data_IF_249215671822
#
_entry.id   IF_249215671822
#
_cell.length_a   1.000
_cell.length_b   1.000
_cell.length_c   1.000
_cell.angle_alpha   90.00
_cell.angle_beta   90.00
_cell.angle_gamma   90.00
#
_symmetry.space_group_name_H-M   'P 1'
#
loop_
_entity.id
_entity.type
_entity.pdbx_description
1 polymer ?
#
# COMPACT_ATOMS: atom_id res chain seq x y z
N UNK A 1 -20.51 -13.91 -1.00
CA UNK A 1 -18.76 -14.14 -0.21
C UNK A 1 -17.79 -14.19 -0.83
N UNK A 2 -16.90 -13.42 -1.10
CA UNK A 2 -15.89 -13.60 -2.57
C UNK A 2 -14.94 -14.95 -1.15
N UNK A 3 -15.23 -16.02 -2.02
CA UNK A 3 -14.52 -17.56 -1.37
C UNK A 3 -12.64 -17.18 -1.95
N UNK A 4 -12.51 -16.78 -2.74
CA UNK A 4 -10.94 -16.95 -3.49
C UNK A 4 -10.15 -15.80 -2.52
N UNK A 5 -9.22 -16.15 -2.09
CA UNK A 5 -7.72 -15.47 -1.78
C UNK A 5 -7.71 -14.16 -2.59
N UNK A 6 -7.61 -13.09 -2.12
CA UNK A 6 -6.85 -11.79 -2.90
C UNK A 6 -5.72 -11.42 -2.55
N UNK A 7 -4.94 -10.44 -3.14
CA UNK A 7 -3.72 -10.05 -3.54
C UNK A 7 -3.96 -8.56 -2.90
N UNK A 8 -4.58 -8.19 -3.67
CA UNK A 8 -5.07 -6.39 -3.94
C UNK A 8 -6.40 -6.30 -3.85
N UNK A 9 -7.02 -4.92 -4.02
CA UNK A 9 -7.99 -4.59 -3.62
C UNK A 9 -7.88 -2.82 -3.93
N UNK A 10 -8.96 -2.60 -4.34
CA UNK A 10 -8.77 -1.03 -4.73
C UNK A 10 -10.14 -0.66 -4.88
N UNK A 11 -10.32 0.72 -4.24
CA UNK A 11 -11.86 1.38 -4.23
C UNK A 11 -11.84 2.26 -5.13
N UNK A 12 -12.83 2.61 -5.77
CA UNK A 12 -12.43 3.85 -7.20
C UNK A 12 -14.55 4.41 -7.35
N UNK A 13 -14.26 5.69 -7.77
CA UNK A 13 -15.50 6.29 -7.59
C UNK A 13 -16.51 5.66 -8.80
N UNK A 14 -16.08 5.04 -9.69
CA UNK A 14 -17.08 4.27 -10.55
C UNK A 14 -17.03 2.45 -10.15
N UNK A 15 -16.02 1.89 -9.43
CA UNK A 15 -16.87 0.63 -9.27
C UNK A 15 -16.44 0.65 -7.59
N UNK A 16 -16.51 0.20 -6.63
CA UNK A 16 -16.71 0.10 -5.53
C UNK A 16 -15.24 -0.38 -4.86
N UNK A 17 -14.99 -2.01 -5.31
CA UNK A 17 -14.08 -2.34 -5.21
C UNK A 17 -13.80 -3.13 -6.40
N UNK A 18 -12.31 -2.74 -6.71
CA UNK A 18 -11.50 -3.80 -7.52
C UNK A 18 -10.69 -4.50 -7.18
N UNK A 19 -10.76 -6.01 -7.20
CA UNK A 19 -9.99 -6.97 -6.32
C UNK A 19 -9.07 -7.80 -7.09
N UNK A 20 -7.47 -7.94 -6.84
CA UNK A 20 -6.80 -9.36 -7.31
C UNK A 20 -6.82 -10.44 -6.85
N UNK A 21 -7.39 -11.59 -7.42
CA UNK A 21 -7.40 -12.90 -7.23
C UNK A 21 -6.16 -13.36 -7.33
N UNK A 22 -5.54 -14.38 -6.83
CA UNK A 22 -4.24 -15.14 -6.98
C UNK A 22 -4.37 -15.80 -8.56
N UNK A 23 -3.55 -15.76 -8.99
CA UNK A 23 -3.42 -16.18 -9.99
C UNK A 23 -4.48 -16.21 -10.85
N UNK A 24 -5.99 -15.69 -10.53
CA UNK A 24 -6.50 -15.96 -11.55
C UNK A 24 -7.56 -14.45 -12.25
N UNK A 25 -6.96 -13.22 -12.13
CA UNK A 25 -7.06 -11.60 -12.66
C UNK A 25 -7.88 -10.78 -11.76
N UNK A 26 -7.89 -10.02 -12.43
CA UNK A 26 -9.15 -8.59 -11.94
C UNK A 26 -10.45 -9.05 -11.47
N UNK A 27 -11.12 -8.84 -10.83
CA UNK A 27 -12.48 -8.93 -10.45
C UNK A 27 -13.12 -7.91 -10.14
N UNK A 28 -14.17 -7.08 -10.84
CA UNK A 28 -14.81 -5.99 -10.30
C UNK A 28 -15.87 -6.16 -9.28
N UNK A 29 -16.92 -5.48 -8.21
CA UNK A 29 -17.78 -5.78 -7.83
C UNK A 29 -18.71 -4.74 -8.20
N UNK A 30 -20.00 -5.55 -8.99
CA UNK A 30 -20.96 -4.44 -9.57
C UNK A 30 -22.17 -5.38 -9.37
N UNK A 31 -23.67 -4.35 -9.19
CA UNK A 31 -25.05 -4.92 -9.10
C UNK A 31 -24.69 -6.46 -7.80
N UNK A 32 -24.03 -6.50 -6.80
CA UNK A 32 -23.94 -7.37 -6.34
C UNK A 32 -23.33 -8.60 -6.59
N UNK A 33 -22.49 -8.85 -7.32
CA UNK A 33 -21.81 -9.92 -8.08
C UNK A 33 -20.50 -9.53 -8.16
N UNK A 34 -19.59 -10.64 -8.60
CA UNK A 34 -18.11 -10.19 -8.61
C UNK A 34 -17.65 -10.96 -10.00
N UNK A 35 -17.57 -9.94 -10.88
CA UNK A 35 -17.50 -9.88 -12.58
C UNK A 35 -15.71 -9.94 -12.71
N UNK A 36 -15.76 -11.26 -13.35
CA UNK A 36 -14.01 -11.06 -14.12
C UNK A 36 -14.20 -10.14 -14.36
N UNK A 37 -13.41 -8.92 -14.96
CA UNK A 37 -12.78 -8.14 -15.56
C UNK A 37 -11.33 -8.30 -16.44
N UNK A 38 -10.51 -9.06 -16.27
CA UNK A 38 -9.12 -9.00 -16.42
C UNK A 38 -8.69 -10.45 -16.16
N UNK A 39 -8.53 -11.90 -17.24
CA UNK A 39 -7.99 -12.87 -16.75
C UNK A 39 -6.56 -12.80 -16.76
N UNK A 40 -6.01 -13.50 -15.89
CA UNK A 40 -4.50 -13.06 -15.67
C UNK A 40 -3.42 -14.07 -14.58
N UNK A 41 -3.01 -15.58 -14.99
CA UNK A 41 -2.20 -15.91 -14.24
C UNK A 41 -1.19 -15.45 -13.44
N UNK A 42 -0.73 -14.25 -13.17
CA UNK A 42 -0.33 -13.66 -12.38
C UNK A 42 -1.07 -13.49 -11.51
N UNK A 43 0.21 -13.17 -10.19
CA UNK A 43 -0.61 -12.16 -8.54
C UNK A 43 0.01 -11.18 -8.95
N UNK A 44 -1.22 -10.00 -8.89
CA UNK A 44 -0.94 -8.52 -8.45
C UNK A 44 -0.80 -8.48 -6.71
N UNK A 45 0.11 -7.56 -6.51
CA UNK A 45 0.31 -7.08 -5.06
C UNK A 45 -0.10 -5.84 -4.27
N UNK A 46 -0.63 -5.03 -5.14
CA UNK A 46 -0.93 -3.50 -5.24
C UNK A 46 -1.19 -3.31 -6.61
N UNK A 47 -2.75 -2.55 -6.21
CA UNK A 47 -3.50 -1.92 -7.00
C UNK A 47 -3.66 -0.33 -7.02
N UNK A 48 -3.34 0.85 -7.48
CA UNK A 48 -3.53 1.91 -7.47
C UNK A 48 -4.41 2.94 -8.57
N UNK A 49 -5.39 3.48 -7.97
CA UNK A 49 -6.08 4.61 -9.14
C UNK A 49 -4.86 6.08 -9.66
N UNK A 50 -4.76 6.55 -10.68
CA UNK A 50 -4.11 7.61 -10.85
C UNK A 50 -4.26 7.74 -12.49
N UNK A 51 -5.62 8.53 -11.64
CA UNK A 51 -6.80 9.20 -13.13
C UNK A 51 -5.94 9.87 -13.84
N UNK A 52 -6.17 9.77 -15.18
CA UNK A 52 -7.76 8.43 -15.13
C UNK A 52 -7.57 7.17 -15.31
N UNK A 53 -6.17 6.68 -15.01
CA UNK A 53 -6.28 5.17 -15.35
C UNK A 53 -5.93 4.55 -14.09
N UNK A 54 -5.82 3.45 -14.31
CA UNK A 54 -5.84 1.48 -12.60
C UNK A 54 -4.48 1.31 -12.85
N UNK A 55 -3.69 1.00 -12.16
CA UNK A 55 -2.50 0.56 -12.38
C UNK A 55 -2.17 -0.75 -11.28
N UNK A 56 -1.94 -1.92 -11.26
CA UNK A 56 -1.93 -2.37 -11.02
C UNK A 56 0.05 -3.16 -10.81
N UNK A 57 -0.04 -4.29 -10.12
CA UNK A 57 2.09 -4.29 -10.09
C UNK A 57 2.24 -5.62 -9.37
N UNK A 58 2.59 -6.61 -9.81
CA UNK A 58 3.07 -8.13 -9.33
C UNK A 58 4.10 -8.80 -9.98
N UNK A 59 4.13 -10.16 -9.65
CA UNK A 59 5.32 -11.45 -9.99
C UNK A 59 6.02 -11.09 -11.28
N UNK A 60 7.12 -11.06 -11.44
CA UNK A 60 7.78 -11.40 -12.51
C UNK A 60 8.23 -9.81 -13.37
N UNK A 61 8.04 -8.73 -12.70
CA UNK A 61 7.82 -7.62 -13.35
C UNK A 61 6.63 -7.12 -13.96
N UNK A 62 5.37 -7.57 -13.45
CA UNK A 62 3.99 -7.24 -13.95
C UNK A 62 3.80 -5.98 -13.46
N UNK A 63 3.55 -5.73 -14.48
CA UNK A 63 2.71 -4.26 -14.48
C UNK A 63 1.22 -4.66 -15.12
N UNK A 64 -0.18 -4.08 -14.62
CA UNK A 64 -1.24 -4.31 -15.49
C UNK A 64 -1.68 -2.67 -15.71
N UNK A 65 -2.48 -2.31 -16.67
CA UNK A 65 -3.07 -0.95 -16.67
C UNK A 65 -4.65 -1.01 -17.46
N UNK A 66 -4.97 -0.46 -16.50
CA UNK A 66 -6.80 0.09 -17.06
C UNK A 66 -6.55 1.29 -18.01
N UNK A 67 -7.45 1.36 -18.91
CA UNK A 67 -7.74 2.70 -19.83
C UNK A 67 -9.33 2.77 -20.09
N UNK A 68 -9.76 3.91 -19.53
CA UNK A 68 -10.87 3.97 -19.51
C UNK A 68 -11.55 4.88 -20.25
N UNK A 69 -10.56 5.13 -21.38
CA UNK A 69 -10.47 5.75 -22.93
C UNK A 69 -11.05 5.06 -23.80
N UNK A 70 -11.17 3.94 -23.63
CA UNK A 70 -11.14 2.57 -24.77
C UNK A 70 -11.65 1.45 -23.55
N UNK A 71 -12.02 1.18 -22.57
CA UNK A 71 -12.63 0.21 -21.50
C UNK A 71 -11.72 -0.64 -21.54
N UNK A 72 -10.06 -0.62 -21.74
CA UNK A 72 -9.01 -1.85 -21.89
C UNK A 72 -8.38 -2.02 -21.07
N UNK A 73 -8.08 -3.55 -20.09
CA UNK A 73 -6.86 -3.28 -19.07
C UNK A 73 -5.62 -4.30 -20.35
N UNK A 74 -4.97 -3.65 -20.39
CA UNK A 74 -3.45 -4.22 -21.02
C UNK A 74 -2.63 -4.96 -19.43
N UNK A 75 -1.39 -5.18 -19.82
CA UNK A 75 -0.45 -5.73 -19.18
C UNK A 75 1.53 -5.57 -20.07
N UNK A 76 2.23 -5.64 -19.32
CA UNK A 76 3.23 -6.13 -19.61
C UNK A 76 4.88 -6.12 -19.02
N UNK A 77 5.87 -6.56 -18.74
CA UNK A 77 6.74 -7.01 -18.13
C UNK A 77 8.13 -6.27 -17.92
N UNK A 78 8.52 -5.12 -17.02
CA UNK A 78 10.12 -5.30 -17.03
C UNK A 78 10.76 -6.93 -17.26
N UNK A 79 12.05 -6.41 -17.43
CA UNK A 79 12.97 -7.71 -17.84
C UNK A 79 13.38 -8.14 -16.09
N UNK A 80 12.57 -7.91 -15.12
CA UNK A 80 13.58 -9.19 -14.37
C UNK A 80 12.27 -9.93 -13.46
N UNK A 81 12.69 -11.09 -13.19
CA UNK A 81 12.11 -11.91 -12.20
C UNK A 81 11.64 -11.74 -10.86
N UNK A 82 12.01 -10.14 -10.45
CA UNK A 82 11.17 -9.79 -9.46
C UNK A 82 9.98 -9.27 -9.15
N UNK A 83 9.33 -9.88 -8.27
CA UNK A 83 8.09 -8.86 -7.10
C UNK A 83 8.52 -7.28 -6.95
N UNK A 84 7.22 -6.97 -7.87
CA UNK A 84 6.95 -5.59 -7.47
C UNK A 84 6.12 -5.14 -6.85
N UNK A 85 6.90 -4.55 -5.10
CA UNK A 85 6.01 -4.49 -3.98
C UNK A 85 5.10 -3.49 -4.26
N UNK A 86 5.28 -2.09 -4.53
CA UNK A 86 4.95 -0.99 -4.69
C UNK A 86 4.93 0.16 -5.86
N UNK A 87 3.84 0.78 -6.10
CA UNK A 87 3.73 1.41 -7.14
C UNK A 87 3.06 3.12 -6.70
N UNK A 88 3.53 4.04 -6.68
CA UNK A 88 2.64 5.12 -7.10
C UNK A 88 2.80 6.50 -8.13
N UNK A 89 2.32 7.45 -8.17
CA UNK A 89 2.22 8.42 -9.09
C UNK A 89 1.19 9.47 -8.80
N UNK A 90 0.92 10.36 -9.99
CA UNK A 90 -0.03 11.21 -9.49
C UNK A 90 -0.95 11.55 -10.97
N UNK A 91 -1.80 12.40 -10.95
CA UNK A 91 -2.64 12.93 -12.09
C UNK A 91 -1.97 13.66 -13.20
N UNK A 92 -0.53 14.12 -13.17
CA UNK A 92 0.75 14.61 -14.19
C UNK A 92 0.79 13.39 -15.33
N UNK A 93 0.62 12.18 -14.98
CA UNK A 93 1.28 11.50 -15.22
C UNK A 93 2.37 10.49 -15.22
N UNK A 94 2.77 11.45 -14.02
CA UNK A 94 3.84 10.57 -12.98
C UNK A 94 3.67 9.28 -12.70
N UNK A 95 4.28 8.17 -13.05
CA UNK A 95 4.16 6.75 -12.43
C UNK A 95 5.34 6.28 -12.13
N UNK A 96 5.88 5.62 -10.53
CA UNK A 96 6.69 5.12 -10.44
C UNK A 96 6.77 3.56 -9.44
N UNK A 97 7.60 3.03 -9.85
CA UNK A 97 7.36 1.41 -9.42
C UNK A 97 8.89 1.35 -8.79
N UNK A 98 9.27 0.03 -8.43
CA UNK A 98 10.70 -0.30 -7.77
C UNK A 98 10.99 -1.66 -8.24
N UNK A 99 12.69 -1.83 -8.87
CA UNK A 99 12.75 -3.22 -8.81
C UNK A 99 13.82 -3.15 -7.98
N UNK A 100 14.11 -3.73 -6.62
CA UNK A 100 15.21 -4.25 -5.30
C UNK A 100 15.72 -2.27 -5.56
N UNK A 101 16.25 -1.99 -5.69
CA UNK A 101 17.16 -0.72 -4.99
C UNK A 101 16.78 0.38 -5.97
N UNK A 102 16.34 0.30 -6.87
CA UNK A 102 16.24 0.77 -8.97
C UNK A 102 14.99 1.34 -8.40
N UNK A 103 14.41 2.34 -9.05
CA UNK A 103 12.87 3.31 -9.19
C UNK A 103 12.84 2.67 -11.24
N UNK A 104 11.71 2.96 -11.21
CA UNK A 104 11.46 2.74 -12.48
C UNK A 104 10.21 4.02 -12.67
N UNK A 105 10.35 4.93 -13.43
CA UNK A 105 9.69 6.20 -13.35
C UNK A 105 9.15 6.34 -15.21
N UNK A 106 8.60 6.64 -14.91
CA UNK A 106 7.57 7.00 -16.27
C UNK A 106 6.84 8.36 -15.89
N UNK A 107 7.09 9.07 -17.01
CA UNK A 107 6.40 10.55 -16.89
C UNK A 107 4.90 10.94 -18.17
N UNK A 108 4.78 9.57 -18.28
CA UNK A 108 3.58 9.83 -19.53
C UNK A 108 2.51 8.30 -19.47
N UNK A 109 1.87 8.09 -18.22
CA UNK A 109 1.33 7.01 -17.90
C UNK A 109 1.66 5.76 -18.20
N UNK A 110 2.97 5.46 -17.52
CA UNK A 110 3.72 4.30 -17.78
C UNK A 110 3.39 3.70 -19.81
N UNK A 111 3.59 4.81 -20.44
CA UNK A 111 4.01 4.43 -21.95
C UNK A 111 5.39 4.04 -21.97
N UNK A 112 6.32 5.13 -21.76
CA UNK A 112 7.48 4.65 -21.77
C UNK A 112 8.51 4.71 -19.70
N UNK A 113 9.39 4.09 -19.90
CA UNK A 113 10.25 4.13 -18.46
C UNK A 113 11.73 4.19 -18.56
N UNK A 114 12.28 5.05 -17.38
CA UNK A 114 13.70 5.57 -17.00
C UNK A 114 13.79 4.48 -15.82
N UNK A 115 14.75 4.48 -15.30
CA UNK A 115 15.64 4.04 -14.31
C UNK A 115 16.51 5.12 -13.86
N UNK A 116 16.10 4.98 -12.62
CA UNK A 116 17.05 5.87 -11.85
C UNK A 116 17.27 5.48 -10.30
N UNK A 117 18.36 5.82 -9.90
CA UNK A 117 18.99 4.77 -8.57
C UNK A 117 19.87 5.73 -7.64
N UNK A 118 18.33 5.92 -6.10
CA UNK A 118 18.42 7.17 -5.86
C UNK A 118 19.41 6.46 -4.81
N UNK A 119 19.61 5.64 -4.73
CA UNK A 119 21.08 5.30 -3.57
C UNK A 119 22.38 4.97 -3.84
N UNK A 120 22.90 5.56 -5.29
CA UNK A 120 23.92 5.37 -6.32
C UNK A 120 25.24 5.63 -5.20
N UNK A 121 24.78 6.89 -4.22
CA UNK A 121 26.08 7.21 -3.71
C UNK A 121 26.17 6.60 -2.47
N UNK A 122 25.30 5.39 -1.59
CA UNK A 122 25.63 4.93 -0.77
C UNK A 122 26.35 3.62 -0.63
N UNK A 123 27.07 3.20 0.03
CA UNK A 123 28.16 1.81 -0.06
C UNK A 123 26.86 0.75 0.02
N UNK A 124 25.95 0.78 1.27
CA UNK A 124 25.05 -0.51 1.23
C UNK A 124 23.85 -0.07 0.65
N UNK A 125 23.18 -0.08 -0.39
CA UNK A 125 21.97 0.22 -0.97
C UNK A 125 20.97 -0.56 -0.30
N UNK A 126 19.89 -0.04 0.16
CA UNK A 126 18.67 -0.85 0.57
C UNK A 126 17.94 -1.46 -0.11
N UNK A 127 17.37 -2.17 -0.29
CA UNK A 127 15.97 -2.69 -1.03
C UNK A 127 14.99 -1.86 -0.72
N UNK A 128 14.16 -1.54 -1.71
CA UNK A 128 12.61 -0.22 -1.40
C UNK A 128 12.01 -1.52 -1.11
N UNK A 129 10.83 -0.84 -0.43
CA UNK A 129 9.55 -2.06 -0.04
C UNK A 129 8.52 -1.00 0.05
N UNK A 130 8.05 0.12 0.45
CA UNK A 130 7.15 1.15 -0.11
C UNK A 130 7.36 2.40 -0.72
N UNK A 131 6.69 3.19 -1.44
CA UNK A 131 6.63 4.46 -2.62
C UNK A 131 5.39 4.84 -2.11
N UNK A 132 5.75 6.21 -1.78
CA UNK A 132 4.49 7.25 -1.72
C UNK A 132 4.95 8.53 -2.52
N UNK A 133 3.82 9.28 -3.67
CA UNK A 133 4.69 10.05 -4.15
C UNK A 133 3.78 11.73 -3.75
N UNK A 134 4.32 12.38 -2.83
CA UNK A 134 3.49 13.78 -2.85
C UNK A 134 4.16 14.88 -2.74
N UNK A 135 3.79 15.73 -4.23
CA UNK A 135 3.70 17.07 -5.02
C UNK A 135 5.48 16.58 -5.70
N UNK A 136 6.73 16.89 -5.06
CA UNK A 136 7.54 16.85 -5.98
C UNK A 136 8.42 15.97 -5.29
N UNK A 137 8.03 15.69 -3.89
CA UNK A 137 8.95 14.43 -3.00
C UNK A 137 8.26 12.96 -3.42
N UNK A 138 9.12 11.98 -3.96
CA UNK A 138 9.09 10.53 -3.69
C UNK A 138 9.79 10.08 -2.30
N UNK A 139 8.67 9.48 -1.54
CA UNK A 139 9.29 8.85 -0.10
C UNK A 139 9.15 7.46 0.13
N UNK A 140 10.45 6.88 0.00
CA UNK A 140 10.91 5.88 -0.23
C UNK A 140 11.25 5.32 1.16
N UNK A 141 10.17 3.58 1.41
CA UNK A 141 10.62 3.60 2.36
C UNK A 141 11.59 2.00 1.94
N UNK A 142 12.15 1.55 3.21
CA UNK A 142 13.10 0.11 2.66
C UNK A 142 12.92 -1.12 3.17
N UNK A 143 13.21 -2.24 3.18
CA UNK A 143 13.53 -3.24 4.14
C UNK A 143 14.35 -2.89 5.16
N UNK A 144 14.09 -4.28 5.86
CA UNK A 144 15.25 -4.11 6.97
C UNK A 144 16.74 -4.10 6.35
N UNK A 145 17.72 -3.07 6.45
CA UNK A 145 19.22 -3.00 6.33
C UNK A 145 19.75 -2.28 7.33
N UNK A 146 20.79 -2.58 7.94
CA UNK A 146 21.16 -2.26 9.38
C UNK A 146 22.04 -0.50 9.14
N UNK A 147 22.72 -0.95 7.83
CA UNK A 147 23.01 0.51 7.61
C UNK A 147 22.70 2.05 6.69
N UNK A 148 21.63 1.22 6.23
CA UNK A 148 21.18 2.49 5.44
C UNK A 148 19.49 2.26 4.91
N UNK A 149 18.62 1.47 6.12
CA UNK A 149 17.46 1.26 6.31
C UNK A 149 16.87 2.15 6.75
N UNK A 150 15.54 2.70 6.02
CA UNK A 150 14.79 4.03 6.80
C UNK A 150 13.77 4.23 5.91
N UNK A 151 13.29 5.72 6.08
CA UNK A 151 12.23 6.21 5.34
C UNK A 151 13.42 7.46 4.51
N UNK A 152 12.98 7.39 3.74
CA UNK A 152 14.13 8.23 2.42
C UNK A 152 12.92 9.38 1.76
N UNK A 153 13.71 10.87 1.51
CA UNK A 153 13.12 11.50 0.51
C UNK A 153 13.43 11.42 -1.00
N UNK A 154 13.47 11.33 -1.53
CA UNK A 154 13.89 11.64 -3.26
C UNK A 154 13.39 12.78 -3.51
N UNK A 155 13.75 14.36 -4.20
CA UNK A 155 13.47 15.22 -4.55
C UNK A 155 13.53 14.86 -6.14
N UNK A 156 12.21 14.58 -7.06
CA UNK A 156 11.94 14.40 -8.33
C UNK A 156 12.98 15.74 -9.20
N UNK A 157 12.51 16.87 -8.76
CA UNK A 157 13.45 18.14 -9.54
C UNK A 157 15.02 17.91 -9.68
N UNK A 158 15.22 18.36 -8.09
CA UNK A 158 16.70 18.55 -7.64
C UNK A 158 17.45 16.75 -8.17
N UNK A 159 16.89 15.60 -7.80
CA UNK A 159 17.59 14.56 -7.96
C UNK A 159 17.62 14.40 -6.86
N UNK A 160 18.37 15.22 -5.64
CA UNK A 160 18.43 14.75 -3.78
C UNK A 160 18.13 13.44 -3.34
N UNK A 161 18.36 13.01 -2.52
CA UNK A 161 18.09 12.05 -1.96
C UNK A 161 18.40 12.38 -0.31
N UNK A 162 17.69 12.55 0.40
CA UNK A 162 17.44 13.07 1.93
C UNK A 162 17.02 11.93 2.94
N UNK A 163 17.62 11.29 3.81
CA UNK A 163 17.47 10.48 4.84
C UNK A 163 16.24 11.11 6.03
N UNK A 164 14.98 10.79 5.97
CA UNK A 164 14.22 11.47 6.87
C UNK A 164 13.90 10.66 8.49
N UNK A 165 14.46 9.11 8.30
CA UNK A 165 13.94 8.46 9.71
C UNK A 165 14.78 7.67 9.16
N UNK A 166 15.57 7.24 9.99
CA UNK A 166 16.89 5.77 10.39
C UNK A 166 15.82 5.18 10.51
N UNK A 167 15.89 3.71 10.58
CA UNK A 167 15.50 2.43 10.94
C UNK A 167 15.96 1.23 10.12
N UNK A 168 16.61 0.59 11.34
CA UNK A 168 18.11 -0.25 10.97
C UNK A 168 17.38 -1.84 11.35
N UNK A 169 16.27 -1.58 11.96
CA UNK A 169 15.80 -3.08 12.62
C UNK A 169 14.42 -3.43 12.14
N UNK A 170 13.88 -2.38 11.19
CA UNK A 170 12.28 -2.39 11.01
C UNK A 170 12.38 -2.43 9.63
N UNK A 171 11.60 -3.24 8.65
CA UNK A 171 11.00 -2.42 7.26
C UNK A 171 9.64 -1.38 7.47
N UNK A 172 9.97 -0.43 6.55
CA UNK A 172 8.76 0.51 6.30
C UNK A 172 7.94 -0.10 5.26
N UNK A 173 6.69 -0.85 5.43
CA UNK A 173 5.82 -1.46 5.11
C UNK A 173 5.36 -0.77 3.66
N UNK A 174 4.29 0.43 4.63
CA UNK A 174 3.90 1.65 3.87
C UNK A 174 3.92 3.08 4.37
N UNK A 175 3.49 3.67 3.31
CA UNK A 175 3.94 5.19 3.53
C UNK A 175 2.17 5.77 3.10
N UNK A 176 2.02 6.31 4.06
CA UNK A 176 0.57 7.07 3.36
C UNK A 176 1.02 8.79 3.69
N UNK A 177 0.27 9.91 3.60
CA UNK A 177 0.42 10.82 3.85
C UNK A 177 -1.28 11.22 3.35
N UNK A 178 -1.58 12.41 4.61
CA UNK A 178 -3.06 12.51 4.52
C UNK A 178 -3.36 14.39 3.82
N UNK A 179 -4.72 14.82 3.84
CA UNK A 179 -5.15 16.14 3.43
C UNK A 179 -4.53 17.01 4.14
N UNK A 180 -4.18 16.84 6.09
CA UNK A 180 -3.68 17.70 6.81
C UNK A 180 -2.11 17.58 6.97
N UNK A 181 -1.17 17.10 5.65
CA UNK A 181 0.04 17.12 5.53
C UNK A 181 0.69 16.15 6.76
N UNK A 182 0.23 15.54 7.33
CA UNK A 182 0.86 14.45 8.31
C UNK A 182 1.30 13.12 7.67
N UNK A 183 2.16 12.25 7.67
CA UNK A 183 2.88 11.28 7.24
C UNK A 183 2.37 10.09 8.39
N UNK A 184 1.86 9.44 7.68
CA UNK A 184 2.04 7.82 8.78
C UNK A 184 2.79 6.94 7.78
N UNK A 185 3.94 5.78 8.59
CA UNK A 185 4.22 4.69 8.25
C UNK A 185 4.17 3.62 8.90
N UNK A 186 3.70 2.60 8.39
CA UNK A 186 3.75 1.27 8.97
C UNK A 186 4.83 0.38 8.89
N UNK A 187 5.18 -0.13 9.63
CA UNK A 187 6.45 -0.66 10.73
C UNK A 187 6.60 -2.25 10.72
N UNK A 188 7.30 -3.15 10.67
CA UNK A 188 7.58 -4.26 11.16
C UNK A 188 8.34 -4.83 11.41
N UNK A 189 8.73 -6.02 12.14
CA UNK A 189 9.89 -6.93 12.05
C UNK A 189 9.32 -8.64 11.79
N UNK A 190 9.40 -9.17 10.84
CA UNK A 190 9.06 -10.82 11.00
C UNK A 190 9.78 -11.39 12.11
N UNK A 191 10.64 -10.69 12.90
CA UNK A 191 11.63 -11.95 13.64
C UNK A 191 11.25 -11.50 15.10
N UNK A 192 10.39 -10.22 15.00
CA UNK A 192 10.01 -10.01 16.71
C UNK A 192 8.47 -9.07 16.59
N UNK A 193 8.16 -8.99 17.59
CA UNK A 193 6.81 -8.49 17.73
C UNK A 193 6.99 -6.73 17.78
N UNK A 194 7.90 -5.94 16.63
CA UNK A 194 7.86 -4.61 17.21
C UNK A 194 7.36 -4.24 16.36
N UNK A 195 6.38 -4.79 15.21
CA UNK A 195 5.38 -3.29 14.41
C UNK A 195 5.13 -2.34 15.09
N UNK A 196 5.11 -1.26 14.41
CA UNK A 196 4.00 0.33 14.85
C UNK A 196 3.66 1.25 13.90
N UNK A 197 2.73 1.13 13.90
CA UNK A 197 1.83 2.34 13.17
C UNK A 197 3.10 4.16 13.77
N UNK A 198 3.87 4.96 13.24
CA UNK A 198 4.03 6.39 13.55
C UNK A 198 3.70 6.99 12.72
N UNK A 199 3.31 8.69 13.19
CA UNK A 199 2.92 9.73 12.61
C UNK A 199 4.04 10.89 12.70
N UNK A 200 4.37 11.51 11.85
CA UNK A 200 5.16 13.20 11.90
C UNK A 200 4.18 13.82 10.89
N UNK A 201 3.57 14.77 11.67
CA UNK A 201 3.40 16.35 10.40
C UNK A 201 4.65 16.41 9.72
N UNK A 202 4.49 17.01 8.03
CA UNK A 202 5.68 17.34 7.30
C UNK A 202 6.35 18.59 7.64
N UNK A 203 5.86 19.40 8.64
CA UNK A 203 5.94 20.41 9.31
C UNK A 203 6.79 19.89 10.52
N UNK A 204 6.47 19.33 10.87
CA UNK A 204 7.52 19.04 12.30
C UNK A 204 8.80 18.29 12.04
N UNK A 205 8.89 17.75 13.25
CA UNK A 205 10.15 17.04 13.50
C UNK A 205 9.87 15.94 14.46
N UNK A 206 9.41 16.02 14.80
CA UNK A 206 8.84 14.63 15.85
C UNK A 206 7.76 13.46 15.28
N UNK A 207 8.35 12.42 15.76
CA UNK A 207 7.29 11.15 15.33
C UNK A 207 6.76 11.72 16.83
N UNK A 208 5.66 10.36 16.49
CA UNK A 208 4.90 9.74 17.58
C UNK A 208 4.43 8.45 17.28
N UNK A 209 4.33 7.55 18.11
CA UNK A 209 4.21 6.23 18.16
C UNK A 209 2.66 5.73 18.64
N UNK A 210 1.63 5.20 17.65
CA UNK A 210 0.25 4.89 18.14
C UNK A 210 0.21 3.84 19.37
N UNK A 211 -0.23 4.16 20.47
CA UNK A 211 -0.39 2.75 21.51
C UNK A 211 -1.03 1.93 20.91
N UNK A 212 -0.61 0.44 21.34
CA UNK A 212 -1.73 -0.47 20.96
C UNK A 212 -1.98 -1.38 21.83
N UNK A 213 -2.74 -2.39 22.55
CA UNK A 213 -3.02 -3.18 23.18
C UNK A 213 -2.84 -4.75 22.75
N UNK A 214 -1.69 -4.84 21.41
CA UNK A 214 -1.88 -6.25 21.06
C UNK A 214 -0.54 -6.23 20.71
N UNK A 215 0.42 -6.81 20.37
CA UNK A 215 1.80 -6.69 20.41
C UNK A 215 1.88 -7.11 18.62
N UNK A 216 1.77 -6.35 18.14
CA UNK A 216 2.21 -6.82 15.86
C UNK A 216 3.80 -7.64 16.14
N UNK A 217 3.90 -8.05 14.94
CA UNK A 217 5.26 -8.33 14.31
C UNK A 217 5.44 -7.20 13.32
N UNK A 218 4.39 -7.18 12.40
CA UNK A 218 4.53 -5.73 11.15
C UNK A 218 3.01 -5.21 10.76
N UNK A 219 2.96 -4.27 10.77
CA UNK A 219 1.84 -3.36 10.20
C UNK A 219 2.11 -3.11 8.48
N UNK A 220 1.30 -4.15 7.96
CA UNK A 220 1.42 -4.03 6.42
C UNK A 220 1.29 -2.95 5.58
N UNK A 221 -0.44 -2.48 5.46
CA UNK A 221 -0.35 -1.11 5.10
C UNK A 221 -1.33 -0.23 5.48
N UNK A 222 -1.75 1.41 5.47
CA UNK A 222 -2.14 2.06 5.98
C UNK A 222 -2.83 2.78 4.81
N UNK A 223 -4.40 3.06 5.01
CA UNK A 223 -4.68 3.69 3.87
C UNK A 223 -6.64 3.89 4.99
N UNK A 224 -6.82 4.88 3.74
CA UNK A 224 -8.28 6.04 4.09
C UNK A 224 -9.46 5.33 3.70
N UNK A 225 -10.45 5.27 4.26
CA UNK A 225 -11.83 5.34 3.43
C UNK A 225 -12.46 6.60 4.60
N UNK A 226 -12.79 7.79 3.47
CA UNK A 226 -13.62 8.92 4.19
C UNK A 226 -12.61 9.52 4.85
N UNK A 227 -13.04 9.83 6.11
CA UNK A 227 -11.84 10.68 6.99
C UNK A 227 -11.20 9.97 8.08
N UNK A 228 -11.46 8.67 7.95
CA UNK A 228 -10.93 7.16 8.73
C UNK A 228 -9.35 6.64 8.31
N UNK A 229 -8.56 6.47 9.24
CA UNK A 229 -7.45 5.41 8.69
C UNK A 229 -7.37 4.28 9.21
N UNK A 230 -7.30 3.61 8.66
CA UNK A 230 -7.12 2.57 8.50
C UNK A 230 -5.94 1.91 8.66
N UNK A 231 -5.38 0.61 9.09
CA UNK A 231 -3.83 0.04 9.08
C UNK A 231 -4.18 -1.93 8.92
N UNK A 232 -3.67 -2.57 8.76
CA UNK A 232 -3.93 -4.21 8.23
C UNK A 232 -2.24 -4.86 9.16
N UNK A 233 -1.94 -5.73 9.47
CA UNK A 233 -1.03 -6.73 10.07
C UNK A 233 -0.78 -8.10 9.02
N UNK A 234 0.23 -8.23 9.60
CA UNK A 234 1.42 -9.29 9.42
C UNK A 234 0.28 -10.45 10.46
N UNK A 235 -0.15 -11.91 9.76
CA UNK A 235 -0.54 -13.15 10.88
C UNK A 235 0.75 -13.01 11.41
N UNK A 236 -0.03 -13.34 12.86
CA UNK A 236 0.51 -13.67 14.40
C UNK A 236 0.62 -15.42 14.00
N UNK A 237 1.25 -15.77 15.04
CA UNK A 237 1.47 -17.44 15.33
C UNK A 237 0.37 -18.16 15.30
N UNK A 238 -1.24 -17.78 15.07
CA UNK A 238 -1.78 -18.46 14.92
C UNK A 238 -2.66 -18.39 13.97
N UNK A 239 -2.02 -17.70 12.82
CA UNK A 239 -2.68 -17.59 11.26
C UNK A 239 -3.65 -16.54 11.41
N UNK A 240 -3.86 -15.31 12.22
CA UNK A 240 -5.05 -14.64 12.32
C UNK A 240 -3.87 -12.68 11.91
N UNK A 241 -4.53 -12.54 11.37
CA UNK A 241 -3.91 -11.04 11.74
C UNK A 241 -5.44 -9.81 11.95
N UNK A 242 -4.74 -8.89 12.35
CA UNK A 242 -6.22 -7.77 12.88
C UNK A 242 -6.08 -6.32 11.80
N UNK A 243 -7.54 -5.98 11.91
CA UNK A 243 -7.37 -5.04 11.35
C UNK A 243 -7.87 -3.88 12.14
N UNK A 244 -7.06 -3.01 12.23
CA UNK A 244 -7.06 -1.60 13.17
C UNK A 244 -7.32 0.09 12.85
N UNK A 245 -8.65 0.27 13.05
CA UNK A 245 -8.86 2.10 13.15
C UNK A 245 -7.69 2.73 13.77
N UNK A 246 -7.20 3.62 13.34
CA UNK A 246 -6.02 4.68 13.73
C UNK A 246 -6.85 5.74 13.94
N UNK A 247 -6.54 5.86 15.49
CA UNK A 247 -7.27 6.82 15.95
C UNK A 247 -6.47 8.33 16.13
N UNK A 248 -6.11 9.13 15.41
CA UNK A 248 -5.79 10.44 15.16
C UNK A 248 -5.40 11.29 16.64
N UNK A 249 -6.64 11.44 17.30
CA UNK A 249 -6.86 12.15 18.45
C UNK A 249 -6.13 11.52 19.85
N UNK A 250 -6.82 10.67 19.84
CA UNK A 250 -6.17 9.58 21.21
C UNK A 250 -4.55 8.74 20.86
N UNK A 251 -4.21 8.80 19.49
CA UNK A 251 -2.78 8.35 19.19
C UNK A 251 -2.72 7.01 19.80
N UNK A 252 -4.19 5.82 19.49
CA UNK A 252 -4.33 4.69 19.85
C UNK A 252 -4.72 4.20 18.48
N UNK A 253 -4.54 2.89 18.69
CA UNK A 253 -5.09 1.84 17.47
C UNK A 253 -5.99 1.34 17.95
N UNK A 254 -7.48 0.85 17.60
CA UNK A 254 -8.46 0.25 17.75
C UNK A 254 -8.53 -0.77 17.39
N UNK A 255 -8.83 -1.82 17.53
CA UNK A 255 -8.79 -3.43 16.83
C UNK A 255 -9.99 -3.51 16.45
N UNK A 256 -10.94 -3.63 15.06
CA UNK A 256 -11.89 -3.47 14.72
C UNK A 256 -11.73 -5.10 13.97
N UNK A 257 -11.36 -6.08 13.64
CA UNK A 257 -11.71 -7.08 13.12
C UNK A 257 -10.19 -8.10 12.75
N UNK A 258 -10.29 -9.72 12.77
CA UNK A 258 -9.59 -10.24 12.58
C UNK A 258 -10.18 -11.31 11.60
N UNK A 259 -8.80 -11.35 10.21
CA UNK A 259 -8.90 -12.38 9.23
C UNK A 259 -7.77 -13.34 8.95
N UNK A 260 -8.33 -14.41 8.39
CA UNK A 260 -7.24 -15.70 8.32
C UNK A 260 -6.12 -15.21 7.48
N UNK A 261 -4.93 -15.44 7.66
CA UNK A 261 -3.71 -14.92 6.81
C UNK A 261 -3.12 -13.58 7.18
N UNK A 262 -2.59 -13.48 6.21
CA UNK A 262 -2.12 -11.65 6.08
C UNK A 262 -3.37 -11.22 5.47
N UNK A 263 -3.23 -10.13 6.35
CA UNK A 263 -4.08 -8.53 5.87
C UNK A 263 -3.49 -7.40 4.62
N UNK A 264 -3.26 -8.15 3.39
CA UNK A 264 -2.22 -7.48 2.87
C UNK A 264 -2.55 -5.94 2.47
N UNK A 265 -3.89 -5.77 1.49
CA UNK A 265 -4.29 -4.55 1.30
C UNK A 265 -5.53 -4.46 1.99
N UNK A 266 -6.30 -2.83 2.42
CA UNK A 266 -7.31 -2.21 2.88
C UNK A 266 -7.44 -1.39 1.45
N UNK A 267 -8.99 -1.58 0.72
CA UNK A 267 -10.08 -0.44 0.67
C UNK A 267 -10.77 0.23 1.32
N UNK A 268 -11.69 1.03 0.60
CA UNK A 268 -13.04 1.14 1.04
C UNK A 268 -14.29 2.16 0.52
N UNK A 269 -15.33 1.51 0.69
CA UNK A 269 -16.13 2.85 -0.11
C UNK A 269 -17.37 3.22 0.55
N UNK A 270 -17.58 4.32 1.64
CA UNK A 270 -18.82 4.74 2.05
C UNK A 270 -18.06 3.88 3.28
N UNK A 271 -18.96 3.34 3.88
CA UNK A 271 -18.71 2.80 5.20
C UNK A 271 -18.23 1.31 4.78
N UNK A 272 -17.74 0.94 3.81
CA UNK A 272 -17.99 -0.41 3.45
C UNK A 272 -16.17 -0.82 3.23
N UNK A 273 -15.42 -1.54 4.50
CA UNK A 273 -13.98 -2.00 4.14
C UNK A 273 -13.78 -3.21 3.54
N UNK A 274 -13.14 -3.09 2.59
CA UNK A 274 -12.70 -4.66 2.05
C UNK A 274 -11.21 -5.27 2.34
N UNK A 275 -10.63 -5.87 2.58
CA UNK A 275 -9.49 -6.15 3.01
C UNK A 275 -8.77 -7.46 2.20
N UNK A 276 -8.20 -7.26 1.76
CA UNK A 276 -7.22 -8.25 1.19
C UNK A 276 -6.27 -9.25 1.50
N UNK A 277 -6.64 -11.03 1.64
CA UNK A 277 -5.34 -11.44 2.58
C UNK A 277 -5.69 -13.12 1.35
N UNK A 278 -4.59 -13.67 1.20
CA UNK A 278 -4.35 -14.54 0.10
C UNK A 278 -4.88 -15.96 0.74
N UNK A 279 -5.86 -16.10 1.70
CA UNK A 279 -6.83 -17.25 2.65
C UNK A 279 -7.92 -16.37 2.57
N UNK A 280 -8.20 -15.44 3.59
CA UNK A 280 -9.40 -15.03 3.31
C UNK A 280 -10.01 -13.43 3.45
N UNK A 281 -10.69 -12.99 2.29
CA UNK A 281 -10.77 -11.95 2.12
C UNK A 281 -12.13 -11.68 2.87
N UNK A 282 -11.73 -10.42 3.71
CA UNK A 282 -12.74 -10.03 4.37
C UNK A 282 -13.94 -8.80 3.98
N UNK A 283 -15.15 -8.50 3.71
CA UNK A 283 -15.83 -7.32 3.51
C UNK A 283 -16.68 -6.74 4.85
N UNK A 284 -16.35 -5.55 5.50
CA UNK A 284 -16.63 -5.52 6.65
C UNK A 284 -17.73 -3.92 6.28
N UNK A 285 -19.19 -4.20 6.70
CA UNK A 285 -19.53 -3.19 6.78
C UNK A 285 -20.09 -2.40 8.44
N UNK A 286 -19.81 -1.25 8.42
CA UNK A 286 -19.53 -0.45 9.31
C UNK A 286 -20.78 0.56 9.80
N UNK A 287 -21.67 0.57 8.64
CA UNK A 287 -22.86 1.51 8.59
C UNK A 287 -23.60 1.29 9.94
N UNK A 288 -23.61 -0.40 10.65
CA UNK A 288 -24.41 -0.79 12.00
C UNK A 288 -23.62 0.09 13.62
N UNK A 289 -22.08 0.35 13.26
CA UNK A 289 -21.32 0.83 14.11
C UNK A 289 -21.83 2.72 14.63
N UNK A 290 -21.69 3.42 13.50
CA UNK A 290 -22.41 4.92 13.37
C UNK A 290 -23.14 5.15 14.49
N UNK A 291 -24.48 4.16 13.76
CA UNK A 291 -25.58 4.27 14.83
C UNK A 291 -25.98 3.91 16.16
N UNK A 292 -24.88 3.78 16.62
CA UNK A 292 -24.41 3.68 18.36
C UNK A 292 -24.18 4.80 18.86
N UNK A 293 -23.41 5.59 18.02
CA UNK A 293 -22.64 6.06 19.09
C UNK A 293 -23.25 7.88 18.92
N UNK A 294 -24.75 8.00 18.57
CA UNK A 294 -25.59 8.94 18.02
C UNK A 294 -27.06 8.70 19.05
N UNK A 295 -26.42 7.92 20.42
CA UNK A 295 -27.71 7.55 20.96
C UNK A 295 -27.00 7.75 22.79
#
# INVERSE_FOLDING_TARGET
MFEKGSTAVLSTSRLPFIVAVKNAGLYSFEKGEWLLQYPLSHSIYKLVGISPYIFGIGDNGLIVRYNPYNNKWTHTFFPTPQRLWDITGNESGIIITHVGSKLYISYNFGSNWSVIHPFKELSIKPFIRSLFLYKEHLYIGTQINRESGGLWSFSLESGELTLVKKESNSMISSIYIDCEDCMFIAKGNARSKEGSIEMKSLRGSRWRTFEQTISEKAFLDVFNVGKNLYTTTSKDEYGYSRIYEINKQRHILLPIETIEGHGFRGAGCKDELFISSPIESKWIDRSYEMTKLVH
#
